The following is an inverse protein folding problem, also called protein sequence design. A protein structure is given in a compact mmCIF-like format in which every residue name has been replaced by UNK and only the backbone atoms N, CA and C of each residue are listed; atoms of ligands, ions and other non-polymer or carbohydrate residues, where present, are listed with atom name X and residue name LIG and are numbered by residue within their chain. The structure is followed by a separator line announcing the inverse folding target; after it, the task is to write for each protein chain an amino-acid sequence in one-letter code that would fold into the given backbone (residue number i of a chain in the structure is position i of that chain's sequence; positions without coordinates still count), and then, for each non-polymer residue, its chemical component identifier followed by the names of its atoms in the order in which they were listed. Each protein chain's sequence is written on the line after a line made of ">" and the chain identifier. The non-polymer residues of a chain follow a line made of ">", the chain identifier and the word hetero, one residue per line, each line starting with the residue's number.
data_IF_541997895051
#
_entry.id   IF_541997895051
#
_cell.length_a   1.000
_cell.length_b   1.000
_cell.length_c   1.000
_cell.angle_alpha   90.00
_cell.angle_beta   90.00
_cell.angle_gamma   90.00
#
_symmetry.space_group_name_H-M   'P 1'
#
loop_
_entity.id
_entity.type
_entity.pdbx_description
1 polymer ?
#
# COMPACT_ATOMS: atom_id res chain seq x y z
N UNK A 1 1.22 -15.63 1.51
CA UNK A 1 0.88 -15.28 2.86
C UNK A 1 1.97 -13.46 2.25
N UNK A 2 0.62 -12.52 2.34
CA UNK A 2 1.09 -11.28 2.33
C UNK A 2 1.34 -10.66 3.43
N UNK A 3 2.69 -10.62 4.15
CA UNK A 3 2.79 -9.77 5.19
C UNK A 3 1.79 -8.58 5.92
N UNK A 4 1.57 -8.72 6.79
CA UNK A 4 0.50 -7.67 7.01
C UNK A 4 0.96 -6.68 7.66
N UNK A 5 1.34 -5.63 6.64
CA UNK A 5 2.33 -4.81 6.60
C UNK A 5 1.89 -3.66 8.49
N UNK A 6 2.66 -3.87 9.06
CA UNK A 6 2.50 -3.32 10.83
C UNK A 6 3.11 -1.61 10.50
N UNK A 7 2.60 -0.60 10.34
CA UNK A 7 2.55 0.61 9.94
C UNK A 7 3.35 1.38 11.38
N UNK A 8 2.34 1.26 12.54
CA UNK A 8 3.41 1.53 13.65
C UNK A 8 4.74 0.77 14.29
N UNK A 9 5.08 -0.32 13.04
CA UNK A 9 6.98 -0.70 13.37
C UNK A 9 7.55 -0.40 12.12
N UNK A 10 6.82 0.62 11.65
CA UNK A 10 7.43 0.80 10.06
C UNK A 10 8.80 1.46 10.71
N UNK A 11 10.04 0.75 10.29
CA UNK A 11 11.59 1.11 10.49
C UNK A 11 12.37 1.17 9.56
N UNK A 12 13.41 1.92 9.43
CA UNK A 12 14.28 2.03 8.24
C UNK A 12 15.76 1.47 8.74
N UNK A 13 16.58 0.57 7.97
CA UNK A 13 18.10 0.75 8.53
C UNK A 13 18.53 1.82 7.98
N UNK A 14 19.34 3.16 8.74
CA UNK A 14 20.06 4.14 8.21
C UNK A 14 21.62 3.95 8.68
N UNK A 15 22.04 3.69 7.72
CA UNK A 15 23.80 4.11 7.28
C UNK A 15 24.46 5.51 6.85
N UNK A 16 25.25 5.15 6.26
CA UNK A 16 26.01 6.12 4.74
C UNK A 16 26.78 5.73 3.66
N UNK A 17 27.02 6.29 3.00
CA UNK A 17 27.60 5.80 2.01
C UNK A 17 29.14 5.94 2.51
N UNK A 18 29.56 7.00 3.18
CA UNK A 18 31.30 6.87 3.43
C UNK A 18 31.35 6.13 4.42
N UNK A 19 30.66 5.49 5.45
CA UNK A 19 31.25 4.18 5.98
C UNK A 19 30.92 2.98 5.29
N UNK A 20 29.77 2.55 4.47
CA UNK A 20 29.98 1.65 3.42
C UNK A 20 31.19 1.42 2.55
N UNK A 21 31.63 2.18 1.94
CA UNK A 21 32.78 2.49 1.31
C UNK A 21 33.82 1.93 1.76
N UNK A 22 34.13 2.50 3.29
CA UNK A 22 35.29 2.14 4.10
C UNK A 22 35.07 0.98 5.58
N UNK A 23 34.33 -0.33 4.32
CA UNK A 23 34.21 -1.20 4.29
C UNK A 23 32.70 -1.75 5.99
N UNK A 24 31.91 -0.81 6.45
CA UNK A 24 31.47 -0.28 7.59
C UNK A 24 29.88 -0.55 7.69
N UNK A 25 29.43 -1.46 7.83
CA UNK A 25 27.62 -1.46 7.66
C UNK A 25 27.24 -0.81 8.44
N UNK A 26 27.87 0.51 9.48
CA UNK A 26 27.17 0.40 10.48
C UNK A 26 26.21 1.38 10.49
N UNK A 27 24.86 1.21 11.06
CA UNK A 27 23.94 1.91 11.27
C UNK A 27 23.21 1.64 12.15
N UNK A 28 22.13 2.16 12.03
CA UNK A 28 20.59 1.75 13.29
C UNK A 28 19.33 1.85 12.48
N UNK A 29 18.69 0.52 13.50
CA UNK A 29 16.86 1.18 12.53
C UNK A 29 16.37 2.39 13.54
N UNK A 30 15.92 2.91 12.80
CA UNK A 30 15.06 4.31 12.94
C UNK A 30 13.52 3.84 12.89
N UNK A 31 12.41 3.97 13.84
CA UNK A 31 11.54 3.60 13.96
C UNK A 31 10.62 4.98 13.16
N UNK A 32 9.59 4.96 12.06
CA UNK A 32 9.10 6.38 11.54
C UNK A 32 8.57 7.09 13.07
N UNK A 33 7.38 5.59 13.65
CA UNK A 33 6.43 6.44 14.79
C UNK A 33 7.30 7.33 15.54
N UNK A 34 8.27 7.12 15.90
CA UNK A 34 9.39 8.02 16.69
C UNK A 34 9.42 9.82 16.55
N UNK A 35 8.87 10.03 14.75
CA UNK A 35 8.92 10.86 14.31
C UNK A 35 7.64 11.44 13.83
N UNK A 36 8.02 13.29 14.04
CA UNK A 36 6.61 13.93 13.45
C UNK A 36 6.70 13.65 12.25
N UNK A 37 7.76 14.32 11.68
CA UNK A 37 8.14 14.39 9.68
C UNK A 37 9.23 14.26 9.12
N UNK A 38 9.63 14.45 8.23
CA UNK A 38 10.85 13.83 7.30
C UNK A 38 11.58 14.57 8.19
N UNK A 39 11.47 16.40 8.55
CA UNK A 39 12.62 17.27 8.80
C UNK A 39 13.03 16.41 10.35
N UNK A 40 12.15 15.94 10.77
CA UNK A 40 12.46 15.47 12.61
C UNK A 40 13.33 14.10 12.15
N UNK A 41 13.07 12.85 10.95
CA UNK A 41 13.54 12.13 10.99
C UNK A 41 15.27 11.99 10.35
N UNK A 42 15.46 13.32 9.28
CA UNK A 42 16.63 13.44 8.58
C UNK A 42 17.54 14.43 9.51
N UNK A 43 16.88 14.93 10.88
CA UNK A 43 17.42 15.32 12.19
C UNK A 43 17.72 14.13 12.77
N UNK A 44 17.36 13.07 12.99
CA UNK A 44 17.74 12.09 13.93
C UNK A 44 18.85 10.94 13.22
N UNK A 45 18.74 11.19 11.29
CA UNK A 45 20.21 10.65 11.10
C UNK A 45 21.36 11.37 11.03
N UNK A 46 21.15 12.79 11.32
CA UNK A 46 22.50 13.28 11.15
C UNK A 46 23.15 13.52 12.66
N UNK A 47 22.16 13.28 13.59
CA UNK A 47 22.53 13.11 15.27
C UNK A 47 23.25 11.77 15.05
N UNK A 48 22.71 10.81 14.70
CA UNK A 48 23.20 9.33 14.46
C UNK A 48 24.87 9.65 13.87
N UNK A 49 25.06 10.12 12.70
CA UNK A 49 26.04 10.06 11.81
C UNK A 49 27.06 11.41 12.25
N UNK A 50 26.56 11.81 13.41
CA UNK A 50 27.38 13.11 13.53
C UNK A 50 28.78 13.17 13.87
N UNK A 51 29.92 12.01 13.26
CA UNK A 51 31.15 11.89 13.65
C UNK A 51 30.93 11.86 11.98
N UNK A 52 30.72 12.35 11.05
CA UNK A 52 31.11 12.92 9.45
C UNK A 52 30.67 14.06 9.22
N UNK A 53 31.29 15.39 8.98
CA UNK A 53 30.66 16.46 8.38
C UNK A 53 29.49 17.07 7.84
N UNK A 54 29.82 16.06 6.91
CA UNK A 54 27.98 16.22 5.75
C UNK A 54 28.00 14.63 5.22
N UNK A 55 27.14 14.11 6.15
CA UNK A 55 26.67 12.50 5.83
C UNK A 55 26.06 12.00 4.82
N UNK A 56 26.22 11.42 3.94
CA UNK A 56 25.54 11.20 3.18
C UNK A 56 24.81 9.45 3.42
N UNK A 57 23.36 10.28 3.65
CA UNK A 57 22.55 8.65 4.07
C UNK A 57 22.72 8.07 3.48
N UNK A 58 22.24 6.21 3.25
CA UNK A 58 22.25 5.18 2.58
C UNK A 58 21.04 4.69 3.59
N UNK A 59 19.83 4.18 3.04
CA UNK A 59 18.83 3.52 3.60
C UNK A 59 19.10 1.56 2.95
N UNK A 60 19.59 1.27 3.86
CA UNK A 60 20.36 -0.12 3.11
C UNK A 60 19.00 -0.91 3.61
N UNK A 61 18.22 -0.97 4.38
CA UNK A 61 16.90 -1.90 4.35
C UNK A 61 15.95 -1.45 4.54
N UNK A 62 14.38 -1.71 4.84
CA UNK A 62 13.44 -0.67 5.85
C UNK A 62 11.97 -2.27 5.74
N UNK A 63 11.57 -1.95 7.25
CA UNK A 63 10.25 -2.88 7.29
C UNK A 63 9.15 -2.18 7.75
N UNK A 64 8.29 -3.05 7.25
CA UNK A 64 6.58 -2.60 7.36
C UNK A 64 6.54 -1.11 6.79
N UNK A 65 7.17 -0.86 5.54
CA UNK A 65 6.76 0.18 4.79
C UNK A 65 6.39 -0.45 3.29
N UNK A 66 5.16 0.36 2.93
CA UNK A 66 4.39 0.08 1.51
C UNK A 66 5.80 0.24 0.38
N UNK A 67 5.65 -0.63 -0.69
CA UNK A 67 7.08 -0.41 -1.78
C UNK A 67 7.26 0.59 -2.42
N UNK A 68 7.87 1.72 -2.93
CA UNK A 68 7.81 2.84 -3.71
C UNK A 68 7.92 4.09 -2.58
N UNK A 69 7.88 3.76 -1.08
CA UNK A 69 8.01 4.80 -0.73
C UNK A 69 9.80 5.05 0.06
N UNK A 70 10.36 4.12 0.01
CA UNK A 70 11.81 4.24 0.18
C UNK A 70 12.51 3.52 -0.94
N UNK A 71 13.97 4.29 -0.85
CA UNK A 71 14.63 3.88 -1.84
C UNK A 71 15.59 3.98 -1.30
N UNK A 72 17.33 3.08 -1.94
CA UNK A 72 18.39 3.39 -1.09
C UNK A 72 18.91 4.66 -0.95
N UNK A 73 19.01 5.41 -1.63
CA UNK A 73 19.08 7.12 -1.74
C UNK A 73 18.46 7.93 -1.17
N UNK A 74 16.94 7.91 -0.58
CA UNK A 74 15.59 8.57 -0.01
C UNK A 74 14.46 7.57 0.33
N UNK A 75 13.33 8.55 0.68
CA UNK A 75 12.22 8.49 1.17
C UNK A 75 11.74 9.77 0.19
N UNK A 76 10.41 8.94 -0.17
CA UNK A 76 9.15 10.25 -0.38
C UNK A 76 8.64 10.85 0.28
N UNK A 77 8.47 11.86 -0.05
CA UNK A 77 7.90 12.96 0.87
C UNK A 77 6.62 12.69 1.32
N UNK A 78 6.03 11.91 0.59
CA UNK A 78 4.38 12.07 1.58
C UNK A 78 4.98 10.47 2.25
N UNK A 79 5.39 9.57 2.56
CA UNK A 79 5.84 8.44 3.87
C UNK A 79 5.26 8.99 4.80
N UNK A 80 5.44 9.92 5.28
CA UNK A 80 5.16 10.38 6.95
C UNK A 80 3.25 10.22 6.27
N UNK A 81 2.91 10.95 5.68
CA UNK A 81 1.16 10.94 5.22
C UNK A 81 0.91 9.98 4.82
N UNK A 82 1.39 9.10 4.26
CA UNK A 82 0.78 7.64 3.92
C UNK A 82 1.14 6.88 5.02
N UNK A 83 1.50 6.62 6.03
CA UNK A 83 1.93 6.10 7.59
C UNK A 83 0.77 6.58 8.19
N UNK A 84 0.22 8.34 8.42
CA UNK A 84 -0.63 8.50 8.89
C UNK A 84 -1.67 8.48 8.43
N UNK A 85 -2.28 8.03 7.55
CA UNK A 85 -3.50 7.93 6.83
C UNK A 85 -4.15 6.30 7.04
N UNK A 86 -3.02 5.36 6.92
CA UNK A 86 -2.82 3.94 7.14
C UNK A 86 -3.09 4.11 8.81
N UNK A 87 -2.70 4.52 9.26
CA UNK A 87 -2.75 4.56 10.78
C UNK A 87 -3.98 4.79 11.12
N UNK A 88 -4.26 5.44 10.65
CA UNK A 88 -6.23 6.05 10.95
C UNK A 88 -6.73 4.84 9.87
N UNK A 89 -6.79 4.22 8.79
CA UNK A 89 -7.88 3.36 7.95
C UNK A 89 -7.89 2.04 8.75
N UNK A 90 -9.55 1.96 8.49
CA UNK A 90 -9.71 0.69 9.31
C UNK A 90 -8.93 -0.65 9.11
N UNK A 91 -8.96 -1.62 9.57
CA UNK A 91 -7.96 -2.68 9.53
C UNK A 91 -8.39 -3.62 8.50
N UNK A 92 -9.63 -3.40 8.41
CA UNK A 92 -10.36 -4.17 6.91
C UNK A 92 -10.11 -3.85 5.10
N UNK A 93 -9.78 -2.13 5.54
CA UNK A 93 -9.36 -1.21 4.28
C UNK A 93 -7.91 -1.70 3.64
N UNK A 94 -6.61 -1.91 4.70
CA UNK A 94 -5.42 -1.76 4.85
C UNK A 94 -4.97 -2.50 3.70
N UNK A 95 -5.64 -4.02 3.54
CA UNK A 95 -5.03 -4.97 2.73
C UNK A 95 -5.45 -4.37 1.53
N UNK A 96 -6.93 -4.46 0.92
CA UNK A 96 -7.29 -4.15 -0.06
C UNK A 96 -7.07 -2.68 -0.95
N UNK A 97 -6.27 -1.51 0.11
CA UNK A 97 -5.96 -0.47 -0.64
C UNK A 97 -4.63 -0.55 -0.69
N UNK A 98 -3.69 -1.45 -0.63
CA UNK A 98 -2.30 -1.52 -0.78
C UNK A 98 -2.34 -2.62 -1.88
N UNK A 99 -3.48 -3.35 -2.39
CA UNK A 99 -3.59 -4.10 -3.77
C UNK A 99 -4.05 -3.26 -4.42
N UNK A 100 -4.96 -2.35 -4.19
CA UNK A 100 -5.27 -1.17 -5.54
C UNK A 100 -4.37 -0.23 -5.36
N UNK A 101 -3.28 0.18 -4.99
CA UNK A 101 -1.96 0.97 -5.18
C UNK A 101 -1.11 0.37 -6.14
N UNK A 102 -1.23 -1.03 -5.54
CA UNK A 102 0.18 -2.07 -6.56
C UNK A 102 -0.64 -2.16 -8.13
N UNK A 103 -1.74 -1.73 -8.25
CA UNK A 103 -2.32 -2.49 -9.66
C UNK A 103 -1.79 -1.96 -10.89
N UNK A 104 -0.40 -0.67 -10.82
CA UNK A 104 0.04 -0.51 -11.79
C UNK A 104 -0.21 1.01 -12.29
N UNK A 105 -1.72 1.61 -11.63
CA UNK A 105 -2.25 2.95 -11.93
C UNK A 105 -1.75 3.88 -11.27
N UNK A 106 -1.26 3.56 -9.94
CA UNK A 106 -1.27 4.61 -9.01
C UNK A 106 0.07 4.93 -8.06
N UNK A 107 0.57 5.45 -7.78
CA UNK A 107 1.95 5.95 -6.85
C UNK A 107 1.90 6.29 -5.84
N UNK A 108 1.79 5.38 -4.72
CA UNK A 108 2.01 6.23 -3.30
C UNK A 108 3.06 7.27 -3.02
N UNK A 109 4.15 7.11 -3.75
CA UNK A 109 5.36 8.05 -3.77
C UNK A 109 4.97 9.44 -4.40
N UNK A 110 4.44 9.46 -5.55
CA UNK A 110 3.94 10.66 -5.92
C UNK A 110 2.48 11.48 -5.99
N UNK A 111 1.53 10.74 -5.63
CA UNK A 111 0.37 11.42 -5.54
C UNK A 111 -0.16 11.38 -4.26
N UNK A 112 -1.31 12.66 -4.44
CA UNK A 112 -1.47 12.81 -2.69
C UNK A 112 -2.30 12.13 -2.23
N UNK A 113 -1.98 11.34 -0.61
CA UNK A 113 -3.01 10.94 -0.13
C UNK A 113 -4.37 10.67 -0.16
N UNK A 114 -4.69 11.60 0.34
CA UNK A 114 -6.10 12.12 0.49
C UNK A 114 -6.94 11.30 -0.84
N UNK A 115 -6.51 11.98 -1.81
CA UNK A 115 -7.39 11.85 -3.23
C UNK A 115 -7.11 10.13 -3.38
N UNK A 116 -5.73 9.26 -3.33
CA UNK A 116 -5.98 8.39 -3.21
C UNK A 116 -6.38 7.43 -2.61
N UNK A 117 -6.87 7.70 -1.16
CA UNK A 117 -7.81 7.47 -0.59
C UNK A 117 -9.34 6.97 -1.28
N UNK A 118 -9.66 8.45 -1.64
CA UNK A 118 -11.22 8.90 -1.94
C UNK A 118 -11.55 8.33 -3.74
N UNK A 119 -10.39 7.65 -4.07
CA UNK A 119 -10.41 7.17 -5.60
C UNK A 119 -10.46 5.86 -5.09
N UNK A 120 -9.81 5.16 -4.17
CA UNK A 120 -9.45 3.40 -3.65
C UNK A 120 -11.50 3.71 -2.90
N UNK A 121 -11.81 4.44 -2.07
CA UNK A 121 -13.54 4.37 -1.78
C UNK A 121 -14.07 4.25 -3.04
N UNK A 122 -14.05 4.97 -3.88
CA UNK A 122 -14.92 4.81 -4.93
C UNK A 122 -14.49 3.13 -5.68
N UNK A 123 -13.70 2.93 -5.73
CA UNK A 123 -13.04 2.23 -6.48
C UNK A 123 -13.61 0.46 -5.98
N UNK A 124 -13.21 0.60 -4.21
CA UNK A 124 -13.34 -0.58 -3.34
C UNK A 124 -14.64 -1.04 -3.57
N UNK A 125 -15.01 -2.57 -3.95
CA UNK A 125 -16.20 -2.87 -3.68
C UNK A 125 -16.85 -3.67 -2.59
N UNK A 126 -15.73 -4.78 -2.22
CA UNK A 126 -15.77 -5.64 -1.11
C UNK A 126 -15.01 -6.99 -1.24
N UNK A 127 -15.13 -7.59 -0.67
CA UNK A 127 -14.38 -8.85 -0.25
C UNK A 127 -15.61 -10.01 -0.23
N UNK A 128 -15.23 -11.14 -1.88
CA UNK A 128 -16.13 -11.92 -1.86
C UNK A 128 -14.71 -13.13 -1.90
N UNK A 129 -15.35 -14.93 -2.14
CA UNK A 129 -14.93 -15.75 -2.02
C UNK A 129 -14.16 -15.90 -3.40
N UNK A 130 -15.06 -16.00 -4.44
CA UNK A 130 -15.06 -16.04 -5.35
C UNK A 130 -15.74 -14.79 -6.74
N UNK A 131 -15.41 -14.86 -7.56
CA UNK A 131 -15.57 -13.84 -8.70
C UNK A 131 -17.40 -14.63 -9.05
N UNK A 132 -17.95 -15.37 -8.82
CA UNK A 132 -18.72 -16.20 -9.54
C UNK A 132 -20.14 -15.95 -8.48
N UNK A 133 -19.58 -15.25 -6.23
CA UNK A 133 -20.29 -14.65 -5.61
C UNK A 133 -20.93 -13.44 -5.71
N UNK A 134 -19.73 -12.76 -6.78
CA UNK A 134 -19.78 -11.20 -7.31
C UNK A 134 -21.10 -10.89 -8.14
N UNK A 135 -21.06 -12.35 -8.91
CA UNK A 135 -21.89 -11.88 -10.21
C UNK A 135 -23.12 -12.69 -8.84
N UNK A 136 -23.13 -13.41 -8.27
CA UNK A 136 -24.42 -13.47 -7.98
C UNK A 136 -24.97 -12.57 -7.05
N UNK A 137 -24.48 -11.83 -6.38
CA UNK A 137 -25.22 -10.46 -6.18
C UNK A 137 -25.77 -9.65 -6.56
N UNK A 138 -24.97 -9.22 -7.81
CA UNK A 138 -25.01 -8.33 -9.28
C UNK A 138 -26.42 -8.78 -9.51
N UNK A 139 -26.67 -9.71 -9.93
CA UNK A 139 -27.94 -10.62 -10.50
C UNK A 139 -28.77 -10.74 -9.41
N UNK A 140 -28.56 -10.82 -8.60
CA UNK A 140 -30.01 -11.14 -7.37
C UNK A 140 -30.61 -9.51 -7.09
N UNK A 141 -29.77 -8.22 -7.46
CA UNK A 141 -30.24 -6.89 -7.55
C UNK A 141 -30.90 -6.76 -8.63
N UNK A 142 -30.75 -7.31 -9.71
CA UNK A 142 -31.69 -7.53 -10.71
C UNK A 142 -32.97 -7.81 -10.60
N UNK A 143 -34.17 -7.35 -11.66
CA UNK A 143 -35.32 -7.31 -11.64
C UNK A 143 -35.39 -8.52 -12.42
N UNK A 144 -35.08 -9.64 -12.54
CA UNK A 144 -35.31 -10.80 -13.11
C UNK A 144 -36.09 -11.67 -12.85
N UNK A 145 -36.91 -12.25 -13.24
CA UNK A 145 -38.24 -13.76 -12.54
C UNK A 145 -36.91 -14.49 -12.01
N UNK A 146 -37.69 -15.32 -10.95
CA UNK A 146 -36.83 -16.26 -10.07
C UNK A 146 -36.55 -17.59 -11.49
N UNK A 147 -37.87 -17.98 -12.03
CA UNK A 147 -37.05 -18.61 -13.05
C UNK A 147 -35.92 -18.37 -13.57
N UNK A 148 -35.47 -17.16 -14.21
CA UNK A 148 -34.10 -16.81 -14.83
C UNK A 148 -33.39 -17.24 -14.03
N UNK A 149 -33.55 -16.13 -12.96
CA UNK A 149 -31.70 -16.60 -12.05
C UNK A 149 -31.92 -18.14 -11.37
N UNK A 150 -32.86 -18.65 -11.76
CA UNK A 150 -32.31 -20.10 -11.31
C UNK A 150 -31.46 -20.99 -12.12
N UNK A 151 -31.24 -20.45 -13.72
CA UNK A 151 -31.04 -20.76 -14.89
C UNK A 151 -30.01 -19.85 -15.26
N UNK A 152 -29.63 -19.05 -14.47
CA UNK A 152 -28.41 -18.02 -15.00
C UNK A 152 -27.20 -18.66 -15.06
N UNK A 153 -26.06 -18.23 -15.81
CA UNK A 153 -25.46 -18.53 -15.96
C UNK A 153 -24.30 -17.69 -15.17
N UNK A 154 -24.04 -17.74 -14.16
CA UNK A 154 -23.28 -17.23 -13.12
C UNK A 154 -21.93 -17.01 -13.24
N UNK A 155 -21.18 -17.90 -13.77
CA UNK A 155 -19.89 -18.22 -13.94
C UNK A 155 -19.08 -17.85 -15.38
N UNK A 156 -20.30 -17.68 -16.41
CA UNK A 156 -20.07 -17.21 -17.59
C UNK A 156 -19.98 -15.56 -17.34
N UNK A 157 -21.35 -14.80 -16.32
CA UNK A 157 -21.72 -13.38 -16.73
C UNK A 157 -20.19 -12.99 -15.55
N UNK A 158 -19.50 -13.46 -14.35
CA UNK A 158 -18.52 -13.26 -13.74
C UNK A 158 -17.64 -13.18 -15.09
N UNK A 159 -17.13 -14.09 -15.60
CA UNK A 159 -15.63 -13.90 -16.47
C UNK A 159 -16.30 -12.58 -17.05
N UNK A 160 -17.75 -12.27 -17.81
CA UNK A 160 -17.50 -10.93 -18.18
C UNK A 160 -17.49 -10.11 -17.88
N UNK A 161 -17.81 -10.10 -16.35
CA UNK A 161 -17.66 -8.73 -15.81
C UNK A 161 -15.94 -8.31 -15.47
N UNK A 162 -15.40 -9.51 -14.95
CA UNK A 162 -13.99 -9.40 -15.10
C UNK A 162 -12.90 -9.45 -15.83
N UNK A 163 -13.60 -8.88 -17.18
CA UNK A 163 -12.95 -9.13 -18.45
C UNK A 163 -13.19 -7.57 -18.79
N UNK A 164 -14.34 -6.89 -18.29
CA UNK A 164 -14.15 -4.82 -18.11
C UNK A 164 -14.56 -4.23 -17.65
N UNK A 165 -15.49 -4.23 -16.36
CA UNK A 165 -15.36 -3.14 -15.65
C UNK A 165 -15.28 -3.47 -14.05
N UNK A 166 -14.26 -5.00 -14.01
CA UNK A 166 -14.02 -4.93 -12.90
C UNK A 166 -13.00 -5.64 -12.74
N UNK A 167 -12.23 -5.66 -11.34
CA UNK A 167 -10.77 -6.70 -11.68
C UNK A 167 -11.27 -6.90 -9.79
N UNK A 168 -10.43 -8.21 -9.73
CA UNK A 168 -10.05 -8.46 -8.51
C UNK A 168 -8.86 -9.38 -8.28
N UNK A 169 -8.35 -9.10 -6.64
CA UNK A 169 -6.83 -10.02 -6.19
C UNK A 169 -7.49 -10.29 -4.82
N UNK A 170 -6.83 -11.57 -4.70
CA UNK A 170 -7.02 -12.18 -3.08
C UNK A 170 -8.33 -11.75 -2.62
N UNK A 171 -9.13 -12.27 -3.63
CA UNK A 171 -11.11 -11.71 -3.02
C UNK A 171 -11.26 -10.26 -2.95
N UNK A 172 -10.60 -9.69 -3.19
CA UNK A 172 -11.53 -8.28 -2.81
C UNK A 172 -11.79 -7.96 -4.77
N UNK A 173 -13.18 -6.79 -4.62
CA UNK A 173 -13.23 -6.95 -6.02
C UNK A 173 -13.28 -5.05 -6.20
N UNK A 174 -12.48 -5.00 -7.22
CA UNK A 174 -12.69 -3.54 -7.30
C UNK A 174 -13.52 -2.69 -8.68
N UNK A 175 -13.78 -1.84 -9.06
CA UNK A 175 -13.93 -1.39 -10.58
C UNK A 175 -12.57 -0.88 -11.22
N UNK A 176 -12.77 -1.19 -12.60
CA UNK A 176 -11.82 -0.55 -13.59
C UNK A 176 -11.97 0.56 -13.97
N UNK A 177 -11.14 1.73 -13.40
CA UNK A 177 -11.09 2.75 -13.32
C UNK A 177 -9.90 3.34 -14.16
#
# INVERSE_FOLDING_TARGET
>A
MTHQINISEASVYVGTYHKYNEGSIFGKWLNLSDYTDKEEFYTACKELHNDEEDPEFMFQDYENIPEGLISEYGMSNNIFQVIEAFGNMDENQKEPFLIWCNNGHHSLSDEDIDDLISAFESDYIGEYNTEEDFAYEQVEEMNLPDFAKRYFDYEAYARDLFLGDYWSDSGYVFYNS
#
